data_IF_270725586939
#
_entry.id   IF_270725586939
#
_cell.length_a   1.000
_cell.length_b   1.000
_cell.length_c   1.000
_cell.angle_alpha   90.00
_cell.angle_beta   90.00
_cell.angle_gamma   90.00
#
_symmetry.space_group_name_H-M   'P 1'
#
loop_
_entity.id
_entity.type
_entity.pdbx_description
1 polymer ?
#
# COMPACT_ATOMS: atom_id res chain seq x y z
N UNK A 1 -41.35 -22.40 24.24
CA UNK A 1 -41.84 -22.94 25.42
C UNK A 1 -43.30 -23.35 25.10
N UNK A 2 -43.92 -24.47 25.87
CA UNK A 2 -45.45 -24.37 25.77
C UNK A 2 -45.43 -23.82 27.73
N UNK A 3 -46.41 -23.40 27.67
CA UNK A 3 -46.64 -23.42 29.51
C UNK A 3 -48.41 -23.34 29.56
N UNK A 4 -48.75 -24.37 30.09
CA UNK A 4 -50.32 -24.09 30.33
C UNK A 4 -50.45 -24.59 31.98
N UNK A 5 -51.22 -23.37 32.71
CA UNK A 5 -51.41 -22.95 33.73
C UNK A 5 -52.94 -23.75 34.20
N UNK A 6 -53.38 -24.62 34.82
CA UNK A 6 -54.92 -24.64 36.03
C UNK A 6 -54.50 -23.55 37.04
N UNK A 7 -56.28 -23.20 37.21
CA UNK A 7 -56.53 -22.00 38.18
C UNK A 7 -57.82 -22.19 38.13
N UNK A 8 -58.34 -22.48 39.26
CA UNK A 8 -59.45 -22.41 39.94
C UNK A 8 -59.93 -21.47 40.38
N UNK A 9 -61.60 -20.72 40.58
CA UNK A 9 -61.68 -20.00 41.32
C UNK A 9 -62.78 -20.49 42.63
N UNK A 10 -63.07 -20.23 44.02
CA UNK A 10 -64.05 -20.75 44.67
C UNK A 10 -64.90 -19.43 45.18
N UNK A 11 -65.78 -19.40 44.91
CA UNK A 11 -66.81 -18.32 45.65
C UNK A 11 -67.12 -18.55 47.12
N UNK A 12 -66.20 -17.89 48.06
CA UNK A 12 -66.39 -18.23 49.75
C UNK A 12 -67.81 -18.16 49.55
N UNK A 13 -68.36 -19.13 50.51
CA UNK A 13 -69.76 -19.74 51.45
C UNK A 13 -70.91 -19.75 50.31
N UNK A 14 -70.43 -20.25 49.45
CA UNK A 14 -71.66 -21.30 48.66
C UNK A 14 -71.28 -22.54 48.20
N UNK A 15 -72.02 -23.13 48.21
CA UNK A 15 -71.54 -24.83 47.80
C UNK A 15 -71.47 -24.94 46.25
N UNK A 16 -71.22 -23.91 45.88
CA UNK A 16 -71.03 -23.94 44.19
C UNK A 16 -69.32 -24.74 44.22
N UNK A 17 -69.49 -26.20 43.24
CA UNK A 17 -68.13 -26.47 42.39
C UNK A 17 -66.79 -24.97 41.84
N UNK A 18 -65.83 -25.75 42.32
CA UNK A 18 -64.75 -24.63 41.31
C UNK A 18 -65.21 -24.37 40.31
N UNK A 19 -65.11 -22.86 40.08
CA UNK A 19 -64.68 -22.93 38.42
C UNK A 19 -63.24 -22.86 38.01
N UNK A 20 -63.07 -23.68 37.00
CA UNK A 20 -61.55 -24.23 37.19
C UNK A 20 -61.51 -23.74 35.12
N UNK A 21 -60.21 -23.09 35.29
CA UNK A 21 -59.59 -22.66 33.90
C UNK A 21 -58.33 -22.41 33.50
N UNK A 22 -58.14 -23.08 32.65
CA UNK A 22 -56.91 -23.29 31.87
C UNK A 22 -56.29 -22.08 31.20
N UNK A 23 -54.90 -21.34 31.42
CA UNK A 23 -54.57 -20.28 31.01
C UNK A 23 -53.36 -21.31 29.54
N UNK A 24 -53.49 -20.94 28.80
CA UNK A 24 -52.18 -21.58 27.48
C UNK A 24 -51.55 -20.29 27.30
N UNK A 25 -50.06 -20.43 27.19
CA UNK A 25 -49.07 -19.35 26.92
C UNK A 25 -48.51 -20.09 25.76
N UNK A 26 -48.06 -19.40 24.95
CA UNK A 26 -46.75 -19.88 23.41
C UNK A 26 -45.85 -19.15 23.88
N UNK A 27 -44.71 -19.35 24.62
CA UNK A 27 -43.60 -18.54 24.80
C UNK A 27 -42.76 -18.86 23.46
N UNK A 28 -42.92 -18.16 22.93
CA UNK A 28 -42.03 -17.31 21.41
C UNK A 28 -40.59 -16.53 21.67
N UNK A 29 -39.53 -17.19 21.03
CA UNK A 29 -38.19 -16.23 21.20
C UNK A 29 -38.77 -15.50 19.89
N UNK A 30 -37.62 -14.60 19.35
CA UNK A 30 -37.55 -13.49 18.10
C UNK A 30 -37.28 -14.85 17.08
N UNK A 31 -37.48 -14.48 15.95
CA UNK A 31 -37.20 -15.09 14.70
C UNK A 31 -36.68 -14.03 13.30
N UNK A 32 -35.41 -14.74 13.36
CA UNK A 32 -34.44 -14.04 12.70
C UNK A 32 -34.28 -15.03 11.28
N UNK A 33 -34.76 -14.20 9.88
CA UNK A 33 -33.99 -14.26 8.59
C UNK A 33 -32.82 -13.43 7.84
N UNK A 34 -32.15 -14.78 7.44
CA UNK A 34 -30.96 -14.51 7.13
C UNK A 34 -30.52 -14.48 5.80
N UNK A 35 -30.11 -14.23 4.76
CA UNK A 35 -29.84 -14.15 3.22
C UNK A 35 -28.86 -16.02 3.21
N UNK A 36 -27.66 -16.13 3.54
CA UNK A 36 -27.00 -17.35 3.68
C UNK A 36 -26.22 -17.09 5.32
N UNK A 37 -25.55 -18.79 5.23
CA UNK A 37 -25.10 -18.77 6.27
C UNK A 37 -23.50 -18.34 5.99
N UNK A 38 -23.30 -17.51 4.74
CA UNK A 38 -21.86 -18.11 4.02
C UNK A 38 -21.77 -16.40 3.84
N UNK A 39 -20.90 -15.38 4.29
CA UNK A 39 -20.40 -13.91 3.84
C UNK A 39 -19.41 -14.22 3.15
N UNK A 40 -19.52 -14.48 1.93
CA UNK A 40 -18.19 -14.46 0.72
C UNK A 40 -18.21 -12.95 0.20
N UNK A 41 -16.77 -12.69 0.28
CA UNK A 41 -16.13 -11.20 -0.44
C UNK A 41 -15.88 -11.66 -1.85
N UNK A 42 -15.99 -13.13 -2.25
CA UNK A 42 -14.62 -13.54 -3.28
C UNK A 42 -13.21 -13.34 -3.46
N UNK A 43 -13.21 -12.07 -4.57
CA UNK A 43 -11.56 -11.53 -4.48
C UNK A 43 -11.41 -10.39 -4.08
N UNK A 44 -10.80 -9.81 -3.29
CA UNK A 44 -10.63 -8.37 -2.98
C UNK A 44 -9.62 -8.10 -2.85
N UNK A 45 -9.01 -6.54 -3.00
CA UNK A 45 -7.54 -6.45 -3.11
C UNK A 45 -7.04 -6.36 -1.71
N UNK A 46 -6.02 -6.84 -1.54
CA UNK A 46 -5.16 -6.62 0.23
C UNK A 46 -4.63 -5.05 0.09
N UNK A 47 -4.70 -4.82 1.70
CA UNK A 47 -4.45 -2.93 1.97
C UNK A 47 -5.54 -2.69 1.72
N UNK A 48 -6.60 -2.71 0.94
CA UNK A 48 -7.85 -1.97 0.91
C UNK A 48 -8.84 -2.50 1.47
N UNK A 49 -10.15 -1.52 2.61
CA UNK A 49 -11.07 -1.64 2.85
C UNK A 49 -12.40 -2.28 1.97
N UNK A 50 -12.51 -3.12 2.06
CA UNK A 50 -13.66 -3.68 1.32
C UNK A 50 -14.87 -4.00 2.55
N UNK A 51 -16.13 -3.70 2.14
CA UNK A 51 -17.34 -3.34 2.89
C UNK A 51 -18.44 -4.63 1.87
N UNK A 52 -18.79 -5.27 2.88
CA UNK A 52 -20.28 -5.84 2.61
C UNK A 52 -21.00 -5.92 3.12
N UNK A 53 -22.66 -5.63 2.76
CA UNK A 53 -23.79 -5.36 3.78
C UNK A 53 -24.51 -6.52 4.23
N UNK A 54 -25.28 -7.19 5.39
CA UNK A 54 -25.34 -8.46 5.45
C UNK A 54 -26.72 -8.43 6.24
N UNK A 55 -27.93 -8.28 5.72
CA UNK A 55 -28.99 -7.87 6.01
C UNK A 55 -29.28 -9.05 6.69
N UNK A 56 -30.68 -8.54 8.28
CA UNK A 56 -30.95 -9.71 9.07
C UNK A 56 -31.99 -8.83 9.11
N UNK A 57 -33.07 -9.70 8.78
CA UNK A 57 -34.43 -9.88 9.11
C UNK A 57 -34.90 -9.98 10.68
N UNK A 58 -35.80 -9.25 11.37
CA UNK A 58 -36.41 -9.57 12.54
C UNK A 58 -37.91 -9.95 11.71
N UNK A 59 -38.46 -11.10 11.64
CA UNK A 59 -39.69 -11.54 11.41
C UNK A 59 -40.31 -12.20 12.46
N UNK A 60 -40.30 -11.25 13.85
CA UNK A 60 -40.93 -11.70 14.92
C UNK A 60 -42.18 -10.45 15.31
N UNK A 61 -42.64 -10.86 16.31
CA UNK A 61 -43.07 -9.49 16.87
C UNK A 61 -42.70 -9.21 18.16
N UNK A 62 -41.28 -9.53 18.82
CA UNK A 62 -40.73 -8.75 19.58
C UNK A 62 -39.07 -8.59 18.97
N UNK A 63 -38.98 -7.73 20.12
CA UNK A 63 -37.40 -7.29 19.68
C UNK A 63 -36.10 -8.19 20.09
N UNK A 64 -35.36 -8.11 19.40
CA UNK A 64 -34.25 -9.20 19.40
C UNK A 64 -33.24 -8.86 19.63
N UNK A 65 -32.42 -8.69 21.12
CA UNK A 65 -31.48 -8.09 21.17
C UNK A 65 -30.33 -9.00 20.76
N UNK A 66 -29.37 -8.47 20.89
CA UNK A 66 -27.91 -9.29 20.12
C UNK A 66 -26.62 -9.01 20.49
N UNK A 67 -25.59 -9.34 20.04
CA UNK A 67 -24.20 -9.32 19.70
C UNK A 67 -23.73 -10.09 19.79
N UNK A 68 -22.59 -9.83 18.45
CA UNK A 68 -22.11 -10.83 17.87
C UNK A 68 -20.08 -10.75 18.35
N UNK A 69 -19.80 -12.25 18.27
CA UNK A 69 -18.36 -12.13 18.43
C UNK A 69 -17.71 -12.87 17.01
N UNK A 70 -16.61 -12.46 16.76
CA UNK A 70 -15.65 -12.86 15.49
C UNK A 70 -14.38 -13.45 16.52
N UNK A 71 -14.07 -14.95 15.83
CA UNK A 71 -13.06 -15.44 15.67
C UNK A 71 -12.41 -14.87 14.68
N UNK A 72 -11.38 -14.15 14.52
CA UNK A 72 -10.69 -13.78 13.11
C UNK A 72 -9.48 -13.91 13.82
N UNK A 73 -8.27 -14.53 12.90
CA UNK A 73 -7.33 -14.04 13.15
C UNK A 73 -6.77 -12.87 12.47
N UNK A 74 -5.82 -11.65 13.35
CA UNK A 74 -5.12 -10.88 12.98
C UNK A 74 -5.94 -9.98 12.71
N UNK A 75 -7.50 -9.91 13.01
CA UNK A 75 -8.06 -8.40 13.04
C UNK A 75 -8.60 -8.08 11.02
N UNK A 76 -8.01 -9.29 10.62
CA UNK A 76 -8.60 -9.55 9.20
C UNK A 76 -10.32 -9.03 8.79
N UNK A 77 -11.07 -9.06 9.60
CA UNK A 77 -12.64 -8.66 9.35
C UNK A 77 -13.14 -7.74 10.60
N UNK A 78 -13.91 -6.94 10.72
CA UNK A 78 -14.16 -5.92 11.40
C UNK A 78 -16.11 -6.06 11.47
N UNK A 79 -16.66 -5.89 11.93
CA UNK A 79 -18.49 -5.92 12.03
C UNK A 79 -18.79 -4.87 12.61
N UNK A 80 -19.79 -3.70 11.71
CA UNK A 80 -20.38 -2.77 12.75
C UNK A 80 -21.98 -3.10 12.43
N UNK A 81 -22.48 -2.68 13.09
CA UNK A 81 -23.02 -2.95 15.21
C UNK A 81 -22.59 -3.81 15.28
N UNK A 82 -21.89 -4.03 16.49
CA UNK A 82 -20.83 -5.20 17.24
C UNK A 82 -22.41 -5.89 18.14
N UNK A 83 -23.21 -4.67 18.75
CA UNK A 83 -24.39 -5.23 19.28
C UNK A 83 -25.30 -4.25 19.42
N UNK A 84 -27.11 -4.48 19.66
CA UNK A 84 -27.86 -3.79 19.67
C UNK A 84 -28.82 -4.53 19.82
N UNK A 85 -30.14 -3.83 19.29
CA UNK A 85 -31.75 -4.26 19.22
C UNK A 85 -31.97 -4.38 17.72
N UNK A 86 -33.21 -5.54 17.29
CA UNK A 86 -33.66 -5.13 15.99
C UNK A 86 -35.44 -5.27 16.41
N UNK A 87 -35.34 -4.21 16.32
CA UNK A 87 -36.98 -4.36 16.39
C UNK A 87 -37.70 -4.89 15.50
N UNK A 88 -39.39 -5.87 15.72
CA UNK A 88 -40.24 -6.25 14.93
C UNK A 88 -40.33 -5.66 13.53
N UNK A 89 -40.31 -6.75 12.88
CA UNK A 89 -39.88 -6.39 11.02
C UNK A 89 -39.00 -5.39 10.31
N UNK A 90 -38.39 -4.89 12.05
CA UNK A 90 -36.63 -4.17 10.71
C UNK A 90 -35.86 -5.12 10.62
N UNK A 91 -35.32 -4.74 9.61
CA UNK A 91 -33.59 -5.37 8.80
C UNK A 91 -32.63 -4.44 9.95
N UNK A 92 -31.48 -5.22 10.28
CA UNK A 92 -30.43 -4.75 10.82
C UNK A 92 -29.69 -5.01 8.87
N UNK A 93 -28.69 -3.87 8.70
CA UNK A 93 -27.74 -4.05 8.00
C UNK A 93 -26.39 -3.68 8.80
N UNK A 94 -25.94 -5.25 8.79
CA UNK A 94 -24.20 -5.85 9.55
C UNK A 94 -23.75 -5.17 8.34
N UNK A 95 -22.68 -4.30 8.68
CA UNK A 95 -22.21 -3.94 7.44
C UNK A 95 -20.13 -4.67 8.61
N UNK A 96 -19.82 -5.97 7.68
CA UNK A 96 -18.53 -6.52 7.52
C UNK A 96 -17.14 -5.96 6.53
N UNK A 97 -16.44 -5.84 7.00
CA UNK A 97 -15.36 -5.11 6.87
C UNK A 97 -14.01 -5.76 6.53
N UNK A 98 -13.74 -5.66 5.45
CA UNK A 98 -12.14 -6.41 5.83
C UNK A 98 -11.12 -5.89 5.02
N UNK A 99 -10.03 -6.26 5.60
CA UNK A 99 -9.05 -5.51 5.23
C UNK A 99 -7.82 -6.32 5.33
N UNK A 100 -7.68 -7.33 4.15
CA UNK A 100 -6.41 -8.31 4.16
C UNK A 100 -5.10 -8.12 3.61
N UNK A 101 -4.27 -8.62 4.36
CA UNK A 101 -2.60 -8.57 4.24
C UNK A 101 -2.01 -9.50 3.51
N UNK A 102 -2.55 -10.14 3.11
CA UNK A 102 -1.87 -10.64 2.09
C UNK A 102 -2.99 -11.52 0.83
N UNK A 103 -1.88 -12.10 -0.33
CA UNK A 103 -2.91 -13.17 -1.01
C UNK A 103 -3.29 -14.21 -1.51
N UNK A 104 -3.88 -14.48 0.39
CA UNK A 104 -4.34 -15.87 0.16
C UNK A 104 -5.92 -16.18 0.87
N UNK A 105 -6.26 -17.50 0.85
CA UNK A 105 -7.69 -17.61 1.50
C UNK A 105 -7.74 -17.40 3.00
N UNK A 106 -9.05 -16.54 2.76
CA UNK A 106 -9.27 -16.39 4.72
C UNK A 106 -10.35 -16.47 5.18
N UNK A 107 -10.56 -17.21 6.16
CA UNK A 107 -11.31 -17.61 6.72
C UNK A 107 -11.83 -17.37 8.09
N UNK A 108 -13.05 -16.80 8.41
CA UNK A 108 -13.80 -16.66 9.95
C UNK A 108 -14.91 -16.66 10.15
N UNK A 109 -15.12 -17.08 11.72
CA UNK A 109 -16.37 -17.70 12.39
C UNK A 109 -17.05 -16.26 12.99
N UNK A 110 -17.91 -15.95 12.16
CA UNK A 110 -19.30 -14.89 13.19
C UNK A 110 -19.65 -15.52 14.03
N UNK A 111 -20.26 -15.57 15.19
CA UNK A 111 -21.30 -15.97 15.56
C UNK A 111 -21.82 -14.60 16.57
N UNK A 112 -23.43 -14.72 16.39
CA UNK A 112 -24.35 -14.11 16.23
C UNK A 112 -24.97 -14.44 17.96
N UNK A 113 -24.97 -13.75 18.98
CA UNK A 113 -25.80 -14.46 20.17
C UNK A 113 -26.68 -13.36 20.06
N UNK A 114 -28.04 -14.43 20.67
CA UNK A 114 -29.67 -13.36 20.10
C UNK A 114 -30.22 -14.15 21.71
N UNK A 115 -30.62 -13.14 22.79
CA UNK A 115 -31.54 -13.05 23.72
C UNK A 115 -32.48 -14.41 23.66
N UNK A 116 -32.22 -15.44 24.18
CA UNK A 116 -33.34 -16.22 24.34
C UNK A 116 -33.52 -17.01 22.53
N UNK A 117 -32.54 -17.05 22.38
CA UNK A 117 -32.19 -17.89 21.22
C UNK A 117 -30.74 -18.91 21.35
N UNK A 118 -30.79 -19.96 20.31
CA UNK A 118 -29.25 -20.13 20.11
C UNK A 118 -28.40 -19.58 19.60
N UNK A 119 -27.13 -19.91 19.34
CA UNK A 119 -26.40 -18.49 18.36
C UNK A 119 -26.52 -19.09 17.19
N UNK A 120 -26.16 -17.80 16.35
CA UNK A 120 -25.76 -18.36 15.04
C UNK A 120 -24.67 -18.30 14.19
N UNK A 121 -24.27 -18.76 13.67
CA UNK A 121 -22.33 -19.31 13.15
C UNK A 121 -22.89 -18.67 11.60
N UNK A 122 -21.77 -17.80 11.07
CA UNK A 122 -21.96 -17.64 9.76
C UNK A 122 -20.11 -17.88 9.85
N UNK A 123 -19.95 -18.27 8.33
CA UNK A 123 -18.41 -18.67 7.65
C UNK A 123 -18.16 -17.38 7.05
N UNK A 124 -17.69 -16.48 7.27
CA UNK A 124 -16.60 -15.65 6.01
C UNK A 124 -16.01 -15.80 5.65
N UNK A 125 -15.59 -15.63 4.19
CA UNK A 125 -14.56 -16.06 3.28
C UNK A 125 -14.39 -14.91 2.51
N UNK A 126 -13.41 -14.67 2.47
CA UNK A 126 -12.19 -13.85 1.27
C UNK A 126 -10.87 -14.47 0.59
N UNK A 127 -10.96 -14.13 -0.55
CA UNK A 127 -9.25 -14.11 -1.58
C UNK A 127 -8.85 -13.03 -1.55
N UNK A 128 -7.76 -12.33 -1.06
CA UNK A 128 -6.74 -11.57 -1.37
C UNK A 128 -6.01 -11.87 -2.96
N UNK A 129 -6.58 -10.65 -3.08
CA UNK A 129 -5.73 -10.67 -4.66
C UNK A 129 -4.79 -9.36 -4.76
N UNK A 130 -3.78 -9.16 -5.42
CA UNK A 130 -2.59 -8.28 -5.81
C UNK A 130 -1.36 -9.02 -5.16
N UNK A 131 -0.47 -7.57 -4.50
CA UNK A 131 0.79 -8.23 -3.99
C UNK A 131 0.97 -7.52 -2.71
N UNK A 132 1.99 -8.07 -1.89
CA UNK A 132 2.01 -7.92 -0.24
C UNK A 132 3.64 -6.95 -0.50
N UNK A 133 4.16 -7.01 -1.89
CA UNK A 133 5.31 -6.28 -1.77
C UNK A 133 4.79 -4.87 -1.71
N UNK A 134 5.63 -3.67 -1.12
CA UNK A 134 5.90 -2.29 -1.48
C UNK A 134 6.40 -1.71 -1.85
N UNK A 135 7.04 -1.27 -2.52
CA UNK A 135 7.63 -0.27 -2.98
C UNK A 135 7.75 1.33 -2.53
N UNK A 136 9.04 1.78 -1.70
CA UNK A 136 9.52 3.20 -1.90
C UNK A 136 8.55 3.89 -2.50
N UNK A 137 8.60 3.72 -3.85
CA UNK A 137 8.53 4.51 -5.29
C UNK A 137 7.34 4.16 -5.70
N UNK A 138 6.75 4.86 -6.59
CA UNK A 138 5.76 4.84 -7.61
C UNK A 138 6.19 4.09 -8.62
N UNK A 139 5.62 2.76 -8.44
CA UNK A 139 6.09 1.74 -10.11
C UNK A 139 5.54 1.73 -11.47
N UNK A 140 5.05 2.48 -11.31
CA UNK A 140 4.22 2.55 -13.06
C UNK A 140 4.98 3.57 -14.37
N UNK A 141 4.86 5.11 -14.52
CA UNK A 141 5.73 5.64 -15.33
C UNK A 141 6.65 6.02 -14.37
N UNK A 142 8.23 6.15 -14.51
CA UNK A 142 9.20 6.63 -14.11
C UNK A 142 10.45 7.43 -15.53
N UNK A 143 10.21 8.65 -14.87
CA UNK A 143 11.00 9.65 -16.40
C UNK A 143 12.55 10.43 -15.55
N UNK A 144 13.49 10.50 -16.00
CA UNK A 144 15.03 10.03 -15.45
C UNK A 144 14.97 11.33 -15.93
N UNK A 145 14.13 12.40 -16.75
CA UNK A 145 14.67 13.44 -17.54
C UNK A 145 15.63 13.29 -18.39
N UNK A 146 17.03 14.41 -18.53
CA UNK A 146 18.57 14.64 -18.52
C UNK A 146 19.35 13.85 -17.98
N UNK A 147 19.75 12.71 -18.65
CA UNK A 147 21.13 12.05 -17.97
C UNK A 147 22.25 12.37 -18.54
N UNK A 148 23.52 11.93 -17.69
CA UNK A 148 25.13 12.02 -19.16
C UNK A 148 25.32 10.58 -19.51
N UNK A 149 25.54 10.63 -19.88
CA UNK A 149 26.47 9.90 -20.79
C UNK A 149 28.07 9.36 -20.07
N UNK A 150 28.27 8.37 -20.42
CA UNK A 150 29.45 7.81 -19.54
C UNK A 150 29.33 7.38 -18.21
N UNK A 151 28.01 7.77 -17.42
CA UNK A 151 27.92 7.78 -16.09
C UNK A 151 27.01 6.67 -15.90
N UNK A 152 26.73 6.28 -14.45
CA UNK A 152 25.47 5.40 -14.24
C UNK A 152 24.64 6.40 -13.88
N UNK A 153 23.24 6.33 -14.39
CA UNK A 153 22.04 6.74 -13.61
C UNK A 153 21.39 6.14 -13.01
N UNK A 154 21.39 6.17 -11.65
CA UNK A 154 20.71 5.70 -10.11
C UNK A 154 19.47 5.34 -10.10
N UNK A 155 18.45 4.54 -9.73
CA UNK A 155 17.22 5.14 -9.52
C UNK A 155 17.41 4.20 -7.91
N UNK A 156 17.55 4.84 -6.45
CA UNK A 156 17.44 3.99 -5.17
C UNK A 156 15.81 3.85 -5.06
N UNK A 157 15.01 2.44 -4.78
CA UNK A 157 13.90 2.45 -3.73
C UNK A 157 14.17 1.13 -3.04
N UNK A 158 13.21 0.78 -2.14
CA UNK A 158 13.01 -0.16 -1.20
C UNK A 158 11.90 -0.83 -1.68
N UNK A 159 12.09 -2.25 -1.11
CA UNK A 159 10.37 -3.38 -1.19
C UNK A 159 10.66 -3.91 -0.32
N UNK A 160 9.73 -3.82 0.47
CA UNK A 160 8.99 -4.26 2.00
C UNK A 160 8.00 -5.43 1.65
N UNK A 161 8.26 -6.43 2.29
CA UNK A 161 7.18 -7.16 2.45
C UNK A 161 6.33 -7.47 3.50
N UNK A 162 4.81 -6.59 3.49
CA UNK A 162 3.75 -6.91 4.19
C UNK A 162 3.35 -7.46 4.32
N UNK A 163 3.17 -8.69 4.01
CA UNK A 163 3.13 -10.23 3.60
C UNK A 163 3.12 -10.99 4.64
N UNK A 164 2.51 -12.28 4.89
CA UNK A 164 3.31 -13.27 6.36
C UNK A 164 4.16 -14.33 5.72
N UNK A 165 4.00 -14.18 4.14
CA UNK A 165 5.22 -15.36 3.75
C UNK A 165 6.23 -14.83 3.00
N UNK A 166 7.37 -16.02 3.18
CA UNK A 166 8.50 -15.40 2.24
C UNK A 166 8.37 -14.74 0.92
N UNK A 167 8.66 -13.89 0.15
CA UNK A 167 8.26 -13.74 -1.35
C UNK A 167 10.02 -13.79 -2.30
N UNK A 168 9.96 -14.64 -2.70
CA UNK A 168 11.14 -14.98 -3.77
C UNK A 168 10.43 -13.49 -5.32
N UNK A 169 11.55 -12.97 -5.13
CA UNK A 169 11.44 -12.01 -6.43
C UNK A 169 12.49 -11.82 -7.24
N UNK A 170 12.55 -11.54 -8.74
CA UNK A 170 12.99 -12.00 -9.38
C UNK A 170 12.64 -10.91 -10.77
N UNK A 171 13.95 -9.67 -10.98
CA UNK A 171 13.46 -8.91 -11.71
C UNK A 171 14.32 -9.37 -13.53
N UNK A 172 13.88 -8.96 -14.60
CA UNK A 172 14.28 -8.72 -15.75
C UNK A 172 14.01 -7.63 -16.86
N UNK A 173 14.50 -7.43 -17.85
CA UNK A 173 14.24 -6.36 -18.85
C UNK A 173 13.63 -6.64 -20.00
N UNK A 174 12.33 -6.12 -20.58
CA UNK A 174 12.29 -5.93 -21.76
C UNK A 174 13.38 -5.61 -22.65
N UNK A 175 13.13 -5.50 -23.61
CA UNK A 175 14.46 -5.44 -24.89
C UNK A 175 13.72 -3.80 -24.87
N UNK A 176 15.17 -2.94 -24.85
CA UNK A 176 14.79 -1.32 -24.82
C UNK A 176 14.24 -1.06 -26.14
N UNK A 177 13.57 0.49 -25.83
CA UNK A 177 13.46 1.29 -27.33
C UNK A 177 14.45 2.14 -26.93
N UNK A 178 15.19 2.24 -28.36
CA UNK A 178 16.58 3.10 -28.46
C UNK A 178 15.82 4.57 -29.77
N UNK A 179 16.09 5.53 -29.70
CA UNK A 179 15.83 6.89 -30.73
C UNK A 179 16.84 7.68 -30.76
N UNK A 180 17.27 8.23 -31.68
CA UNK A 180 18.45 9.10 -32.17
C UNK A 180 19.69 8.32 -33.03
N UNK A 181 20.15 7.56 -32.17
CA UNK A 181 21.41 6.74 -32.54
C UNK A 181 21.42 5.16 -32.44
N UNK A 182 21.72 4.94 -33.85
CA UNK A 182 21.72 3.40 -34.25
C UNK A 182 22.92 2.94 -33.50
N UNK A 183 23.64 3.01 -32.90
CA UNK A 183 24.97 2.95 -32.40
C UNK A 183 24.82 2.75 -30.59
N UNK A 184 24.05 3.41 -30.37
CA UNK A 184 23.39 3.65 -28.69
C UNK A 184 23.15 2.18 -27.97
N UNK A 185 23.79 1.52 -27.32
CA UNK A 185 23.46 0.75 -26.69
C UNK A 185 23.16 0.92 -24.89
N UNK A 186 22.31 0.45 -24.58
CA UNK A 186 21.61 0.43 -23.08
C UNK A 186 21.87 -0.65 -22.54
N UNK A 187 22.82 0.05 -21.26
CA UNK A 187 23.09 -1.11 -20.20
C UNK A 187 22.26 -1.07 -19.12
N UNK A 188 21.69 -2.13 -18.84
CA UNK A 188 20.38 -2.09 -17.94
C UNK A 188 21.15 -3.18 -17.04
N UNK A 189 20.87 -3.11 -15.54
CA UNK A 189 20.73 -4.01 -14.26
C UNK A 189 19.98 -3.39 -13.12
N UNK A 190 19.56 -4.47 -12.42
CA UNK A 190 19.12 -4.51 -10.90
C UNK A 190 19.72 -4.46 -10.26
N UNK A 191 19.88 -4.07 -9.19
CA UNK A 191 20.71 -4.74 -7.89
C UNK A 191 19.84 -4.37 -6.67
N UNK A 192 19.41 -5.98 -5.68
CA UNK A 192 19.60 -7.18 -6.19
C UNK A 192 18.89 -7.84 -7.70
N UNK A 193 19.09 -8.43 -8.36
CA UNK A 193 18.54 -9.00 -9.09
C UNK A 193 17.51 -9.73 -8.56
N UNK A 194 17.89 -11.48 -8.08
CA UNK A 194 16.62 -11.91 -6.99
C UNK A 194 16.75 -12.12 -6.05
N UNK A 195 15.80 -12.38 -4.96
CA UNK A 195 15.99 -11.90 -3.71
C UNK A 195 14.52 -12.40 -2.89
N UNK A 196 15.17 -13.12 -1.89
CA UNK A 196 13.82 -13.05 -1.04
C UNK A 196 13.78 -12.18 0.20
N UNK A 197 12.67 -12.00 0.09
CA UNK A 197 12.45 -11.06 1.45
C UNK A 197 11.52 -11.58 2.48
N UNK A 198 11.88 -12.01 3.68
CA UNK A 198 11.02 -12.21 4.40
C UNK A 198 9.71 -11.38 4.94
N UNK A 199 8.72 -11.66 5.57
CA UNK A 199 7.73 -10.97 6.14
C UNK A 199 8.42 -9.90 7.46
N UNK A 200 7.99 -8.49 6.89
CA UNK A 200 8.17 -7.36 7.52
C UNK A 200 9.79 -6.85 7.10
N UNK A 201 10.26 -7.47 6.45
CA UNK A 201 11.97 -7.21 5.96
C UNK A 201 11.75 -6.17 4.71
N UNK A 202 12.58 -5.33 4.43
CA UNK A 202 12.56 -4.48 3.47
C UNK A 202 14.20 -4.27 2.97
N UNK A 203 14.59 -4.54 1.66
CA UNK A 203 15.16 -4.67 0.91
C UNK A 203 15.87 -3.27 0.46
N UNK A 204 16.95 -2.65 -0.07
CA UNK A 204 17.52 -1.21 -0.97
C UNK A 204 17.91 -1.96 -2.29
N UNK A 205 17.09 -1.21 -3.00
CA UNK A 205 17.39 -2.19 -4.76
C UNK A 205 17.57 -0.71 -5.29
N UNK A 206 18.27 -1.19 -6.45
CA UNK A 206 19.02 -0.43 -7.29
C UNK A 206 18.79 -0.36 -8.67
N UNK A 207 17.76 0.35 -9.52
CA UNK A 207 18.22 0.04 -11.29
C UNK A 207 19.11 1.26 -11.75
N UNK A 208 19.64 0.75 -12.43
CA UNK A 208 21.25 1.64 -12.88
C UNK A 208 21.30 1.23 -14.44
N UNK A 209 21.12 2.42 -14.99
CA UNK A 209 21.55 2.39 -16.44
C UNK A 209 22.50 3.18 -17.37
N UNK A 210 23.56 2.47 -17.73
CA UNK A 210 24.00 3.42 -18.93
C UNK A 210 24.22 3.55 -20.12
N UNK A 211 24.41 4.39 -21.34
CA UNK A 211 24.82 4.52 -22.55
C UNK A 211 25.87 5.61 -22.46
N UNK A 212 26.76 5.02 -23.89
CA UNK A 212 28.19 5.75 -24.28
C UNK A 212 27.29 6.96 -25.25
N UNK A 213 26.47 6.71 -25.56
CA UNK A 213 25.57 7.49 -26.55
C UNK A 213 24.99 8.66 -26.40
N UNK A 214 24.71 9.58 -27.27
CA UNK A 214 23.40 9.87 -27.11
C UNK A 214 22.09 9.80 -27.45
N UNK A 215 20.87 9.27 -26.54
CA UNK A 215 20.28 8.59 -26.99
C UNK A 215 18.82 9.23 -26.76
N UNK A 216 17.30 8.69 -26.57
CA UNK A 216 16.38 8.75 -26.01
C UNK A 216 15.86 7.43 -25.51
N UNK A 217 15.56 6.90 -24.31
CA UNK A 217 15.14 5.38 -24.40
C UNK A 217 13.87 5.35 -23.37
N UNK A 218 13.66 3.92 -23.35
CA UNK A 218 12.52 3.66 -22.78
C UNK A 218 12.80 2.40 -22.96
N UNK A 219 12.59 1.61 -21.30
CA UNK A 219 12.37 0.28 -21.03
C UNK A 219 11.92 -0.18 -19.83
N UNK A 220 11.49 -0.97 -19.75
CA UNK A 220 10.66 -1.55 -19.13
C UNK A 220 10.81 -3.40 -17.99
N UNK A 221 11.95 -2.86 -16.87
CA UNK A 221 12.06 -3.80 -15.64
C UNK A 221 11.15 -4.78 -15.31
N UNK A 222 10.40 -5.91 -15.65
CA UNK A 222 9.19 -6.64 -14.96
C UNK A 222 9.95 -7.34 -13.41
N UNK A 223 9.58 -7.24 -12.30
CA UNK A 223 9.75 -7.74 -11.52
C UNK A 223 8.18 -9.39 -11.32
N UNK A 224 9.09 -10.29 -11.03
CA UNK A 224 8.22 -11.57 -11.05
C UNK A 224 8.13 -12.15 -9.17
N UNK A 225 7.23 -12.50 -8.84
CA UNK A 225 7.34 -13.51 -7.43
C UNK A 225 6.39 -14.66 -8.08
N UNK A 226 7.85 -15.54 -7.24
CA UNK A 226 7.02 -16.97 -7.60
C UNK A 226 6.31 -17.46 -6.29
N UNK A 227 5.03 -17.94 -6.27
CA UNK A 227 4.32 -18.53 -5.10
C UNK A 227 4.49 -19.92 -5.51
N UNK A 228 4.71 -20.81 -4.87
CA UNK A 228 4.87 -22.57 -5.17
C UNK A 228 5.77 -22.69 -6.69
N UNK A 229 4.41 -23.36 -7.65
CA UNK A 229 4.60 -23.40 -8.87
C UNK A 229 4.20 -21.99 -10.37
N UNK A 230 3.95 -21.33 -9.83
CA UNK A 230 3.00 -20.16 -10.45
C UNK A 230 4.01 -18.78 -10.10
N UNK A 231 3.97 -18.16 -11.27
CA UNK A 231 4.76 -16.91 -11.35
C UNK A 231 3.54 -15.59 -11.82
N UNK A 232 3.66 -14.74 -10.85
CA UNK A 232 3.22 -13.74 -10.79
C UNK A 232 3.81 -12.00 -11.20
N UNK A 233 3.58 -11.48 -11.97
CA UNK A 233 4.36 -10.13 -12.11
C UNK A 233 3.72 -8.83 -11.04
N UNK A 234 4.65 -8.33 -10.93
CA UNK A 234 4.49 -7.91 -9.56
C UNK A 234 4.28 -6.30 -9.91
N UNK A 235 5.83 -6.23 -10.50
CA UNK A 235 5.75 -4.89 -10.88
C UNK A 235 6.39 -4.61 -12.52
N UNK A 236 5.83 -3.52 -13.03
CA UNK A 236 6.36 -3.14 -14.76
C UNK A 236 6.88 -1.80 -15.19
N UNK A 237 7.13 -1.02 -14.38
CA UNK A 237 7.36 0.79 -14.59
C UNK A 237 8.22 0.53 -16.08
N UNK A 238 7.31 1.98 -16.59
CA UNK A 238 8.06 2.20 -17.90
C UNK A 238 9.00 3.42 -17.82
N UNK A 239 10.46 2.95 -17.57
CA UNK A 239 11.46 4.08 -17.29
C UNK A 239 11.98 4.75 -18.70
N UNK A 240 12.15 5.92 -18.67
CA UNK A 240 11.98 6.89 -19.83
C UNK A 240 13.46 7.78 -19.23
N UNK A 241 13.79 8.12 -20.39
CA UNK A 241 15.39 9.17 -20.23
C UNK A 241 16.24 9.32 -21.48
N UNK A 242 16.62 10.49 -21.17
CA UNK A 242 17.37 11.33 -22.80
C UNK A 242 18.50 11.20 -22.10
N UNK A 243 19.96 10.35 -22.92
CA UNK A 243 21.21 10.71 -22.09
C UNK A 243 21.75 11.47 -23.51
N UNK A 244 22.16 12.48 -22.80
CA UNK A 244 22.91 13.64 -23.41
C UNK A 244 24.91 14.06 -23.16
N UNK A 245 25.53 14.17 -23.96
CA UNK A 245 26.70 14.45 -23.78
C UNK A 245 27.16 16.30 -22.57
N UNK A 246 27.80 15.93 -21.23
CA UNK A 246 27.36 17.15 -20.87
C UNK A 246 28.61 18.17 -22.35
N UNK A 247 28.50 18.98 -22.17
CA UNK A 247 28.81 20.32 -23.12
C UNK A 247 29.03 21.08 -22.12
N UNK A 248 30.57 21.81 -21.94
CA UNK A 248 30.62 23.08 -21.47
C UNK A 248 30.63 24.56 -22.72
N UNK A 249 30.23 25.35 -22.03
CA UNK A 249 30.98 26.41 -23.35
C UNK A 249 31.23 27.54 -22.66
N UNK A 250 32.55 28.39 -23.08
CA UNK A 250 33.20 29.43 -22.55
C UNK A 250 32.55 30.65 -22.89
N UNK A 251 32.42 31.18 -22.13
CA UNK A 251 32.10 32.92 -22.61
C UNK A 251 33.31 33.61 -23.56
N UNK A 252 34.59 33.02 -23.29
CA UNK A 252 35.64 33.74 -23.26
C UNK A 252 36.66 32.39 -23.51
N UNK A 253 37.37 32.10 -24.76
CA UNK A 253 38.63 31.13 -24.62
C UNK A 253 39.87 31.54 -24.65
N UNK A 254 39.96 32.90 -23.75
CA UNK A 254 40.95 33.82 -23.06
C UNK A 254 40.73 34.47 -22.10
N UNK A 255 41.57 34.16 -21.21
CA UNK A 255 41.63 35.28 -19.81
C UNK A 255 42.93 35.71 -20.00
N UNK A 256 42.69 37.28 -20.04
CA UNK A 256 43.56 38.26 -20.34
C UNK A 256 43.55 39.06 -18.90
N UNK A 257 44.97 38.93 -17.92
CA UNK A 257 44.80 39.65 -17.21
C UNK A 257 46.04 40.36 -17.70
N UNK A 258 45.36 42.15 -17.54
CA UNK A 258 46.47 43.19 -17.63
C UNK A 258 46.99 43.82 -16.10
N UNK A 259 48.43 43.40 -15.94
CA UNK A 259 48.86 44.19 -14.61
C UNK A 259 48.98 45.42 -15.30
N UNK A 260 48.51 46.57 -14.44
CA UNK A 260 49.28 47.91 -13.99
C UNK A 260 49.93 47.90 -13.13
N UNK A 261 51.07 48.23 -13.56
CA UNK A 261 52.10 48.54 -12.64
C UNK A 261 52.09 50.06 -12.12
N UNK A 262 51.85 50.42 -10.63
CA UNK A 262 52.14 51.68 -10.08
C UNK A 262 53.03 52.25 -9.27
N UNK A 263 54.31 52.95 -10.46
CA UNK A 263 54.98 53.38 -10.20
C UNK A 263 55.10 53.87 -8.20
N UNK A 264 53.80 54.32 -8.10
CA UNK A 264 53.97 54.99 -5.91
C UNK A 264 54.00 54.02 -5.64
N UNK A 265 53.84 52.54 -5.87
CA UNK A 265 53.10 51.54 -4.57
C UNK A 265 54.95 51.10 -4.51
N UNK A 266 55.96 51.01 -5.48
CA UNK A 266 57.28 50.44 -4.98
C UNK A 266 58.17 51.01 -3.77
N UNK A 267 58.02 51.78 -3.14
CA UNK A 267 58.48 52.61 -2.20
C UNK A 267 57.74 51.70 -1.11
N UNK A 268 56.56 51.41 -0.52
CA UNK A 268 55.99 50.38 0.04
C UNK A 268 56.40 49.22 0.41
N UNK A 269 56.63 48.20 -0.83
CA UNK A 269 56.97 46.61 -0.99
C UNK A 269 58.41 46.29 -0.81
N UNK A 270 59.57 47.26 -0.83
CA UNK A 270 60.53 46.47 -0.76
C UNK A 270 61.10 46.26 0.94
N UNK A 271 59.85 46.68 1.90
CA UNK A 271 60.31 45.76 3.24
C UNK A 271 59.85 44.31 3.61
N UNK A 272 61.11 43.51 3.48
CA UNK A 272 60.61 42.21 3.65
C UNK A 272 60.04 41.01 2.93
N UNK A 273 60.29 41.13 1.77
CA UNK A 273 59.56 39.57 0.92
C UNK A 273 60.75 38.96 0.75
N UNK A 274 60.99 37.90 1.93
CA UNK A 274 61.55 36.83 1.86
C UNK A 274 60.50 35.80 1.46
N UNK A 275 60.87 34.93 0.52
CA UNK A 275 59.84 33.84 -0.04
C UNK A 275 58.66 34.21 -1.18
N UNK A 276 58.87 33.07 -2.18
CA UNK A 276 58.12 33.12 -3.23
C UNK A 276 56.63 33.19 -3.10
N UNK A 277 55.92 34.20 -2.64
CA UNK A 277 54.33 34.09 -2.64
C UNK A 277 53.86 35.34 -2.81
N UNK A 278 52.83 34.58 -4.68
CA UNK A 278 51.92 35.75 -5.08
C UNK A 278 51.10 35.94 -4.38
N UNK A 279 51.29 37.57 -4.09
CA UNK A 279 50.10 37.79 -3.16
C UNK A 279 49.09 38.35 -4.28
N UNK A 280 48.50 38.17 -4.90
CA UNK A 280 46.86 38.46 -5.56
C UNK A 280 46.25 39.21 -4.65
N UNK A 281 46.04 40.95 -5.23
CA UNK A 281 45.23 41.94 -3.89
C UNK A 281 44.11 41.12 -4.73
N UNK A 282 43.11 41.15 -3.19
CA UNK A 282 41.79 40.42 -3.13
C UNK A 282 40.42 41.52 -3.92
N UNK A 283 39.65 41.14 -4.41
CA UNK A 283 38.46 42.09 -5.05
C UNK A 283 38.66 42.62 -5.92
N UNK A 284 39.33 42.65 -6.97
CA UNK A 284 39.00 43.91 -7.79
C UNK A 284 39.19 43.46 -9.38
N UNK A 285 40.09 41.98 -9.18
CA UNK A 285 40.26 41.29 -10.92
C UNK A 285 39.53 40.33 -11.17
N UNK A 286 38.66 39.71 -10.34
CA UNK A 286 37.71 38.68 -10.45
C UNK A 286 36.49 38.86 -11.34
N UNK A 287 36.66 39.04 -13.09
CA UNK A 287 35.28 39.35 -13.61
C UNK A 287 34.45 37.43 -13.28
N UNK A 288 33.26 37.31 -12.76
CA UNK A 288 32.46 36.20 -12.93
C UNK A 288 32.71 35.68 -14.17
N UNK A 289 33.26 34.04 -13.95
CA UNK A 289 33.25 33.47 -15.49
C UNK A 289 31.83 32.86 -15.41
N UNK A 290 30.98 33.11 -16.33
CA UNK A 290 29.41 32.59 -16.22
C UNK A 290 29.77 31.23 -17.19
N UNK A 291 29.25 29.85 -16.53
CA UNK A 291 29.33 28.83 -17.08
C UNK A 291 27.85 28.75 -17.46
N UNK A 292 27.48 28.68 -19.06
CA UNK A 292 26.10 28.49 -19.77
C UNK A 292 25.94 27.43 -19.43
N UNK A 293 25.28 26.56 -18.66
CA UNK A 293 24.97 24.75 -19.14
C UNK A 293 24.01 25.29 -20.71
N UNK A 294 24.76 24.60 -22.00
CA UNK A 294 23.39 24.68 -23.42
C UNK A 294 22.88 23.13 -23.06
N UNK A 295 21.64 23.29 -22.58
CA UNK A 295 20.73 22.29 -23.03
C UNK A 295 20.21 21.94 -24.27
#
# INVERSE_FOLDING_TARGET
GHLEIQRSIRIFGSDFLPISYTITALCIGPKLQFPSNVIDFGHIPVFQDTRKVFPILNDSLIPAVFDFQIKNENQMFQIEPESGEIEPGETLNLNVISNLDDSINYNAKLTMNVKYLNPFTFDIKAKGVGTAIVSSIEMDNIDLGFVFTMQPSVINFSLTNKGRRIQELKWSFLKPKIEGNSKAVLNSKVIPESVNISPGETIDCQFIFECKHQCAFSIIPVCQSTVGKQRYELFKPEIKGIFIKPMLTFGSNSLTFKYIHDVDQEEKLTGNLKSNELIVPSQSLLKPITIRDSI
#
